data_IF_791085358364
#
_entry.id   IF_791085358364
#
_cell.length_a   1.000
_cell.length_b   1.000
_cell.length_c   1.000
_cell.angle_alpha   90.00
_cell.angle_beta   90.00
_cell.angle_gamma   90.00
#
_symmetry.space_group_name_H-M   'P 1'
#
loop_
_entity.id
_entity.type
_entity.pdbx_description
1 polymer ?
#
# COMPACT_ATOMS: atom_id res chain seq x y z
N UNK A 1 9.50 -12.94 -15.35
CA UNK A 1 9.89 -11.64 -15.53
C UNK A 1 9.98 -10.50 -14.40
N UNK A 2 11.00 -9.70 -14.36
CA UNK A 2 10.89 -8.96 -12.73
C UNK A 2 10.02 -7.63 -13.52
N UNK A 3 8.89 -7.40 -13.22
CA UNK A 3 8.48 -6.08 -13.76
C UNK A 3 9.05 -4.49 -12.87
N UNK A 4 9.55 -3.48 -13.93
CA UNK A 4 9.82 -2.79 -13.45
C UNK A 4 9.07 -1.40 -13.05
N UNK A 5 9.12 -0.57 -12.12
CA UNK A 5 7.68 0.40 -11.93
C UNK A 5 7.53 1.49 -12.87
N UNK A 6 7.92 0.96 -13.86
CA UNK A 6 7.27 1.63 -15.44
C UNK A 6 6.33 0.59 -15.68
N UNK A 7 6.93 -0.82 -16.01
CA UNK A 7 6.09 -1.79 -16.24
C UNK A 7 4.63 -1.79 -15.43
N UNK A 8 4.81 -1.99 -14.28
CA UNK A 8 3.91 -1.95 -13.24
C UNK A 8 2.47 -0.57 -13.35
N UNK A 9 3.25 0.40 -13.78
CA UNK A 9 2.81 1.77 -13.72
C UNK A 9 1.82 1.64 -15.12
N UNK A 10 2.29 1.09 -16.30
CA UNK A 10 1.95 0.89 -17.72
C UNK A 10 0.39 -0.14 -17.33
N UNK A 11 0.47 -1.08 -16.98
CA UNK A 11 0.20 -2.15 -16.61
C UNK A 11 -1.44 -2.01 -15.86
N UNK A 12 -1.11 -1.24 -14.88
CA UNK A 12 -2.08 -0.62 -13.68
C UNK A 12 -3.50 0.32 -14.56
N UNK A 13 -2.44 1.92 -15.50
CA UNK A 13 -3.01 2.54 -16.64
C UNK A 13 -3.74 1.84 -17.38
N UNK A 14 -3.44 0.68 -18.11
CA UNK A 14 -4.24 -0.34 -18.64
C UNK A 14 -5.48 -1.12 -18.07
N UNK A 15 -5.61 -1.20 -16.85
CA UNK A 15 -6.49 -1.80 -16.26
C UNK A 15 -7.21 -0.98 -16.04
N UNK A 16 -7.13 0.29 -15.57
CA UNK A 16 -7.71 1.14 -15.10
C UNK A 16 -8.81 1.90 -16.57
N UNK A 17 -8.13 1.82 -17.09
CA UNK A 17 -8.62 2.51 -18.63
C UNK A 17 -9.58 0.85 -18.90
N UNK A 18 -9.31 -0.28 -19.29
CA UNK A 18 -10.35 -1.05 -19.69
C UNK A 18 -10.66 -1.41 -18.94
N UNK A 19 -11.21 -1.11 -17.91
CA UNK A 19 -12.38 -1.82 -16.98
C UNK A 19 -13.26 -0.64 -16.30
N UNK A 20 -12.54 0.47 -16.27
CA UNK A 20 -13.12 1.90 -15.87
C UNK A 20 -13.53 1.43 -14.51
N UNK A 21 -14.54 2.36 -14.04
CA UNK A 21 -15.31 2.35 -13.09
C UNK A 21 -15.69 0.60 -12.02
N UNK A 22 -15.97 -0.02 -13.03
CA UNK A 22 -15.89 -1.65 -12.12
C UNK A 22 -14.76 -2.41 -12.04
N UNK A 23 -13.40 -1.95 -12.82
CA UNK A 23 -11.74 -1.99 -11.93
C UNK A 23 -11.53 -1.24 -10.82
N UNK A 24 -11.86 -0.09 -10.80
CA UNK A 24 -11.46 0.85 -9.11
C UNK A 24 -12.62 0.04 -8.51
N UNK A 25 -14.03 -0.41 -8.79
CA UNK A 25 -14.83 -1.08 -7.40
C UNK A 25 -14.74 -2.40 -6.98
N UNK A 26 -13.78 -3.28 -8.06
CA UNK A 26 -12.76 -4.36 -7.34
C UNK A 26 -12.10 -4.23 -6.85
N UNK A 27 -11.29 -3.39 -7.10
CA UNK A 27 -9.90 -3.11 -5.91
C UNK A 27 -10.17 -1.75 -4.88
N UNK A 28 -11.75 -1.79 -4.65
CA UNK A 28 -12.55 -1.21 -3.19
C UNK A 28 -12.16 0.17 -3.54
N UNK A 29 -11.94 1.01 -4.28
CA UNK A 29 -11.82 2.45 -4.29
C UNK A 29 -13.02 3.38 -4.80
N UNK A 30 -13.35 4.26 -4.13
CA UNK A 30 -14.70 5.04 -4.06
C UNK A 30 -13.88 5.62 -5.42
N UNK A 31 -12.95 6.32 -5.75
CA UNK A 31 -13.31 6.96 -7.15
C UNK A 31 -11.70 7.10 -7.69
N UNK A 32 -11.28 7.59 -9.13
CA UNK A 32 -10.10 7.20 -9.50
C UNK A 32 -9.06 8.11 -8.92
N UNK A 33 -9.34 8.96 -8.49
CA UNK A 33 -8.18 9.88 -7.71
C UNK A 33 -7.31 8.95 -6.13
N UNK A 34 -8.53 8.42 -5.78
CA UNK A 34 -8.08 7.19 -4.38
C UNK A 34 -6.98 6.24 -5.34
N UNK A 35 -7.70 5.47 -6.23
CA UNK A 35 -7.15 4.17 -6.79
C UNK A 35 -5.52 4.94 -7.35
N UNK A 36 -5.32 5.96 -8.12
CA UNK A 36 -4.24 6.12 -8.55
C UNK A 36 -2.84 6.53 -7.45
N UNK A 37 -3.68 7.65 -6.29
CA UNK A 37 -3.02 7.69 -5.37
C UNK A 37 -2.15 6.89 -4.55
N UNK A 38 -3.30 5.49 -4.44
CA UNK A 38 -2.70 4.65 -3.45
C UNK A 38 -2.02 3.90 -4.16
N UNK A 39 -2.27 3.40 -5.56
CA UNK A 39 -1.69 2.28 -6.40
C UNK A 39 -0.12 2.33 -6.87
N UNK A 40 -0.55 3.88 -7.18
CA UNK A 40 1.00 4.63 -7.20
C UNK A 40 2.28 5.12 -6.29
N UNK A 41 1.83 4.67 -5.05
CA UNK A 41 2.51 5.12 -3.59
C UNK A 41 3.14 3.23 -3.95
N UNK A 42 2.09 2.89 -3.65
CA UNK A 42 2.50 0.76 -3.22
C UNK A 42 3.25 0.54 -4.43
N UNK A 43 3.56 0.89 -5.56
CA UNK A 43 4.64 0.27 -6.30
C UNK A 43 5.88 1.10 -6.73
N UNK A 44 5.91 2.60 -5.86
CA UNK A 44 6.84 3.40 -5.84
C UNK A 44 6.95 4.33 -6.91
N UNK A 45 6.01 4.07 -7.47
CA UNK A 45 5.42 5.11 -8.42
C UNK A 45 4.69 6.52 -8.31
N UNK A 46 5.20 7.90 -8.89
CA UNK A 46 4.43 8.68 -9.13
C UNK A 46 3.22 8.69 -9.15
N UNK A 47 1.82 9.22 -8.04
CA UNK A 47 0.59 8.81 -8.83
C UNK A 47 0.06 9.84 -10.74
N UNK A 48 0.95 10.64 -10.88
CA UNK A 48 0.57 11.58 -11.72
C UNK A 48 1.48 10.37 -13.14
N UNK A 49 1.90 9.69 -12.89
CA UNK A 49 2.74 8.40 -13.98
C UNK A 49 1.77 7.72 -13.98
N UNK A 50 0.86 7.22 -13.40
CA UNK A 50 -0.39 6.14 -13.42
C UNK A 50 -1.41 6.63 -14.33
N UNK A 51 -2.30 8.28 -14.11
CA UNK A 51 -2.74 9.03 -14.61
C UNK A 51 -2.35 9.14 -15.99
N UNK A 52 -1.49 9.58 -16.01
CA UNK A 52 -0.48 9.31 -17.34
C UNK A 52 -0.67 8.09 -18.74
N UNK A 53 -0.69 7.14 -18.02
CA UNK A 53 -1.08 6.07 -18.06
C UNK A 53 -2.23 5.74 -18.94
N UNK A 54 -3.07 6.02 -17.56
CA UNK A 54 -4.73 6.06 -18.32
C UNK A 54 -4.95 6.31 -19.04
N UNK A 55 -4.63 7.82 -19.04
CA UNK A 55 -5.07 8.76 -20.00
C UNK A 55 -4.11 8.54 -22.21
N UNK A 56 -3.33 7.33 -22.12
CA UNK A 56 -2.74 7.01 -22.88
C UNK A 56 -3.58 5.62 -23.38
N UNK A 57 -4.26 4.99 -22.94
CA UNK A 57 -5.11 3.90 -22.95
C UNK A 57 -6.45 4.50 -22.95
N UNK A 58 -6.78 5.52 -22.61
CA UNK A 58 -8.48 6.01 -22.45
C UNK A 58 -8.98 5.89 -24.13
N UNK A 59 -8.15 6.16 -25.36
CA UNK A 59 -8.47 6.32 -26.42
C UNK A 59 -9.31 5.03 -26.91
N UNK A 60 -8.57 3.76 -26.27
CA UNK A 60 -8.53 2.81 -26.48
C UNK A 60 -9.71 1.41 -26.36
N UNK A 61 -10.60 2.16 -25.52
CA UNK A 61 -11.61 1.75 -25.16
C UNK A 61 -12.75 2.81 -25.03
N UNK A 62 -14.05 2.03 -24.70
CA UNK A 62 -15.33 3.09 -24.79
C UNK A 62 -15.39 3.85 -23.51
N UNK A 63 -14.54 4.69 -23.07
CA UNK A 63 -14.49 5.28 -22.33
C UNK A 63 -15.06 6.69 -22.33
N UNK A 64 -16.02 7.12 -21.27
CA UNK A 64 -16.28 8.75 -21.65
C UNK A 64 -15.38 9.90 -21.56
N UNK A 65 -13.63 9.68 -21.14
CA UNK A 65 -12.60 10.48 -21.25
C UNK A 65 -12.31 9.98 -22.49
N UNK A 66 -11.69 11.32 -22.99
CA UNK A 66 -10.82 10.78 -24.43
C UNK A 66 -9.35 10.87 -24.14
N UNK A 67 -8.91 10.52 -22.66
CA UNK A 67 -7.27 11.04 -22.92
C UNK A 67 -6.82 11.42 -23.97
N UNK A 68 -5.62 10.74 -24.06
CA UNK A 68 -4.73 11.50 -25.19
C UNK A 68 -4.87 10.77 -26.74
N UNK A 69 -6.49 10.94 -27.18
CA UNK A 69 -6.61 11.10 -28.42
C UNK A 69 -5.94 11.82 -29.64
N UNK A 70 -5.53 12.62 -29.27
CA UNK A 70 -4.84 13.47 -30.30
C UNK A 70 -3.24 13.59 -31.08
N UNK A 71 -2.92 11.83 -30.49
CA UNK A 71 -1.51 11.41 -31.02
C UNK A 71 -1.71 9.76 -31.00
N UNK A 72 -0.59 8.85 -31.54
CA UNK A 72 -0.48 7.63 -31.36
C UNK A 72 0.10 7.03 -30.06
N UNK A 73 -0.47 5.95 -29.89
CA UNK A 73 -0.36 5.50 -28.93
C UNK A 73 1.35 5.70 -28.21
N UNK A 74 2.06 5.29 -27.24
CA UNK A 74 3.28 5.12 -27.73
C UNK A 74 4.10 3.43 -27.67
N UNK A 75 4.85 3.73 -28.35
CA UNK A 75 5.60 1.97 -29.25
C UNK A 75 5.57 1.48 -27.92
N UNK A 76 6.05 1.82 -26.41
CA UNK A 76 6.51 0.66 -25.66
C UNK A 76 5.06 0.49 -24.81
N UNK A 77 4.32 1.46 -24.77
CA UNK A 77 2.56 1.10 -24.19
C UNK A 77 2.06 0.07 -25.22
N UNK A 78 2.20 0.15 -26.69
CA UNK A 78 1.39 -0.80 -27.58
C UNK A 78 1.84 -1.95 -26.88
N UNK A 79 3.35 -2.49 -26.76
CA UNK A 79 3.68 -4.05 -26.22
C UNK A 79 2.59 -4.52 -25.29
N UNK A 80 2.36 -3.51 -23.99
CA UNK A 80 1.69 -4.13 -23.08
C UNK A 80 0.23 -4.25 -23.99
N UNK A 81 -0.25 -3.12 -24.69
CA UNK A 81 -1.76 -3.19 -24.84
C UNK A 81 -2.24 -4.44 -25.57
N UNK A 82 -1.08 -5.09 -26.45
CA UNK A 82 -0.92 -6.11 -27.32
C UNK A 82 -1.16 -7.30 -26.85
N UNK A 83 -0.33 -7.35 -25.54
CA UNK A 83 -0.52 -8.39 -24.97
C UNK A 83 -1.46 -8.96 -24.02
N UNK A 84 -1.87 -8.00 -23.22
CA UNK A 84 -2.46 -7.76 -22.86
C UNK A 84 -4.31 -7.30 -22.46
N UNK A 85 -5.03 -6.51 -23.64
CA UNK A 85 -5.93 -6.27 -23.73
C UNK A 85 -7.16 -6.94 -24.10
N UNK A 86 -7.00 -8.42 -23.86
CA UNK A 86 -7.84 -9.48 -24.27
C UNK A 86 -7.97 -10.41 -23.16
N UNK A 87 -7.61 -10.11 -22.18
CA UNK A 87 -7.47 -10.27 -20.36
C UNK A 87 -8.48 -10.68 -19.82
N UNK A 88 -9.46 -11.10 -19.37
CA UNK A 88 -10.21 -10.97 -18.82
C UNK A 88 -10.16 -10.15 -17.42
N UNK A 89 -11.52 -9.23 -16.43
CA UNK A 89 -11.26 -8.76 -15.83
C UNK A 89 -10.30 -9.26 -14.22
N UNK A 90 -11.27 -10.61 -14.39
CA UNK A 90 -10.57 -11.26 -12.93
C UNK A 90 -8.97 -11.79 -13.32
N UNK A 91 -8.42 -12.27 -14.34
CA UNK A 91 -7.73 -12.51 -14.11
C UNK A 91 -6.58 -10.94 -14.45
N UNK A 92 -6.75 -10.62 -14.88
CA UNK A 92 -5.59 -8.99 -14.81
C UNK A 92 -6.14 -8.54 -13.40
N UNK A 93 -7.27 -8.36 -12.87
CA UNK A 93 -7.35 -8.00 -11.78
C UNK A 93 -6.10 -8.43 -10.66
N UNK A 94 -6.01 -10.14 -10.46
CA UNK A 94 -5.44 -10.74 -9.85
C UNK A 94 -3.65 -10.27 -10.22
N UNK A 95 -3.23 -10.10 -10.93
CA UNK A 95 -2.34 -9.64 -11.71
C UNK A 95 -1.83 -7.92 -11.32
N UNK A 96 -2.99 -7.53 -11.24
CA UNK A 96 -2.82 -6.08 -10.49
C UNK A 96 -2.30 -5.76 -8.44
N UNK A 97 -3.39 -6.88 -8.27
CA UNK A 97 -3.12 -7.31 -6.80
C UNK A 97 -1.83 -8.10 -6.68
N UNK A 98 -1.36 -9.03 -7.35
CA UNK A 98 -0.01 -9.56 -7.23
C UNK A 98 1.47 -7.97 -7.25
N UNK A 99 1.33 -7.80 -8.72
CA UNK A 99 2.28 -6.35 -8.66
C UNK A 99 2.43 -5.44 -7.36
N UNK A 100 1.10 -4.85 -6.53
CA UNK A 100 1.19 -4.18 -5.52
C UNK A 100 1.29 -4.57 -4.33
N UNK A 101 0.94 -6.01 -4.02
CA UNK A 101 1.63 -6.14 -3.02
C UNK A 101 2.01 -8.19 -3.06
N UNK A 102 3.30 -7.93 -3.21
CA UNK A 102 4.01 -9.48 -3.37
C UNK A 102 3.81 -10.48 -2.41
N UNK A 103 3.57 -10.40 -1.30
CA UNK A 103 2.64 -12.05 -0.78
C UNK A 103 0.93 -11.62 -1.06
N UNK A 104 0.29 -11.08 -1.38
CA UNK A 104 -1.16 -10.86 -2.09
C UNK A 104 -1.93 -12.40 -1.87
N UNK A 105 -1.70 -13.03 -2.46
CA UNK A 105 -2.13 -14.35 -3.09
C UNK A 105 -2.25 -15.09 -1.40
N UNK A 106 -0.41 -15.23 -0.83
CA UNK A 106 -0.33 -15.74 0.70
C UNK A 106 -1.30 -15.24 1.58
N UNK A 107 -1.38 -13.86 1.47
CA UNK A 107 -2.30 -13.19 3.17
C UNK A 107 -3.80 -13.56 2.64
N UNK A 108 -4.05 -13.36 1.33
CA UNK A 108 -5.59 -13.65 1.32
C UNK A 108 -5.81 -14.74 1.06
N UNK A 109 -5.00 -16.12 1.13
CA UNK A 109 -5.50 -17.56 1.72
C UNK A 109 -5.52 -17.53 3.26
N UNK A 110 -4.35 -16.54 3.97
CA UNK A 110 -4.11 -16.82 5.76
C UNK A 110 -5.66 -16.21 6.15
N UNK A 111 -6.17 -15.00 5.82
CA UNK A 111 -7.09 -14.19 5.63
C UNK A 111 -8.47 -15.17 5.47
N UNK A 112 -8.93 -15.79 4.68
CA UNK A 112 -9.58 -16.47 4.20
C UNK A 112 -9.74 -17.66 5.47
N UNK A 113 -8.48 -17.94 5.84
CA UNK A 113 -8.36 -19.56 6.54
C UNK A 113 -9.05 -19.15 7.61
N UNK A 114 -8.59 -17.75 8.35
CA UNK A 114 -8.80 -17.32 9.85
C UNK A 114 -10.19 -16.67 10.38
N UNK A 115 -10.83 -16.18 8.74
CA UNK A 115 -11.98 -14.87 9.28
C UNK A 115 -12.98 -15.30 8.21
N UNK A 116 -14.48 -15.92 8.61
CA UNK A 116 -15.44 -16.05 8.20
C UNK A 116 -15.99 -15.03 8.02
N UNK A 117 -15.96 -13.85 7.67
CA UNK A 117 -16.41 -12.53 7.34
C UNK A 117 -16.26 -11.55 6.75
N UNK A 118 -15.27 -11.14 6.53
CA UNK A 118 -14.52 -9.87 6.21
C UNK A 118 -14.78 -9.96 4.38
N UNK A 119 -15.20 -8.86 3.97
CA UNK A 119 -15.00 -8.64 2.65
C UNK A 119 -14.07 -8.70 1.91
N UNK A 120 -13.43 -9.41 1.06
CA UNK A 120 -12.05 -9.93 0.47
C UNK A 120 -11.75 -8.32 -0.01
N UNK A 121 -12.46 -7.50 -0.52
CA UNK A 121 -12.14 -5.97 -1.37
C UNK A 121 -11.87 -5.23 0.00
N UNK A 122 -11.87 -5.47 1.20
CA UNK A 122 -12.00 -4.52 2.12
C UNK A 122 -10.63 -4.67 2.86
N UNK A 123 -10.39 -6.35 2.73
CA UNK A 123 -8.57 -6.62 3.13
C UNK A 123 -7.88 -6.33 2.39
N UNK A 124 -8.05 -6.51 0.92
CA UNK A 124 -7.17 -5.92 -0.19
C UNK A 124 -7.00 -4.42 -0.38
N UNK A 125 -8.14 -3.68 -0.08
CA UNK A 125 -7.70 -1.95 0.03
C UNK A 125 -6.66 -1.99 0.76
N UNK A 126 -7.08 -2.71 2.40
CA UNK A 126 -6.55 -2.14 3.53
C UNK A 126 -4.86 -2.54 3.12
N UNK A 127 -4.36 -3.94 2.87
CA UNK A 127 -2.93 -4.41 2.14
C UNK A 127 -2.36 -3.17 1.12
N UNK A 128 -3.26 -2.96 -0.22
CA UNK A 128 -2.48 -1.63 -0.68
C UNK A 128 -2.29 -0.76 -0.19
N UNK A 129 -3.45 -0.15 0.91
CA UNK A 129 -3.10 1.08 1.52
C UNK A 129 -2.02 1.44 2.49
N UNK A 130 -1.64 -0.09 3.11
CA UNK A 130 -0.50 -0.25 4.13
C UNK A 130 0.70 -0.13 3.03
N UNK A 131 0.89 -0.76 2.03
CA UNK A 131 2.16 -0.59 1.44
C UNK A 131 2.13 0.75 0.35
N UNK A 132 1.24 1.39 0.53
CA UNK A 132 1.50 2.93 -0.05
C UNK A 132 1.87 3.77 0.62
N UNK A 133 1.58 3.77 1.96
CA UNK A 133 1.98 4.18 3.29
C UNK A 133 3.31 4.16 3.22
N UNK A 134 3.73 3.01 3.54
CA UNK A 134 5.41 2.26 3.82
C UNK A 134 6.51 2.90 2.13
N UNK A 135 6.03 3.07 0.78
CA UNK A 135 6.28 3.69 -0.14
C UNK A 135 6.54 5.22 0.34
N UNK A 136 5.26 5.78 0.62
CA UNK A 136 5.50 6.92 0.85
C UNK A 136 6.40 7.41 2.00
N UNK A 137 5.96 6.69 3.15
CA UNK A 137 7.47 7.00 3.76
C UNK A 137 8.69 7.07 3.50
N UNK A 138 8.73 6.00 3.11
CA UNK A 138 10.40 5.39 2.05
C UNK A 138 11.33 6.93 1.35
N UNK A 139 9.81 7.53 0.70
CA UNK A 139 10.15 9.05 -0.33
C UNK A 139 10.38 9.96 0.46
N UNK A 140 9.75 10.39 1.54
CA UNK A 140 9.36 11.38 2.57
C UNK A 140 10.62 11.69 3.09
N UNK A 141 10.97 10.21 4.14
CA UNK A 141 11.48 9.85 5.60
C UNK A 141 12.86 11.45 5.76
N UNK A 142 13.98 11.25 4.92
CA UNK A 142 14.73 11.68 4.70
C UNK A 142 14.38 13.23 4.93
N UNK A 143 13.39 13.90 4.00
CA UNK A 143 13.05 15.42 4.22
C UNK A 143 12.23 15.86 5.19
N UNK A 144 12.16 14.82 6.82
CA UNK A 144 11.70 15.17 7.92
C UNK A 144 12.94 15.32 8.52
N UNK A 145 12.47 16.42 9.52
CA UNK A 145 13.96 16.98 10.83
C UNK A 145 14.09 16.11 12.10
N UNK A 146 13.37 15.45 11.97
CA UNK A 146 13.61 14.03 13.17
C UNK A 146 14.32 12.69 12.62
N UNK A 147 14.03 12.58 11.42
CA UNK A 147 14.66 11.62 10.24
C UNK A 147 15.89 11.43 9.78
N UNK A 148 16.36 13.15 9.67
CA UNK A 148 17.23 13.99 8.94
C UNK A 148 18.63 13.35 9.46
N UNK A 149 19.54 12.01 8.64
CA UNK A 149 20.90 11.99 8.84
C UNK A 149 20.62 10.57 9.24
N UNK A 150 19.41 10.05 10.08
CA UNK A 150 19.43 8.56 9.88
C UNK A 150 19.19 7.73 8.59
N UNK A 151 19.92 6.19 8.72
CA UNK A 151 19.85 5.62 7.79
C UNK A 151 18.64 5.02 8.36
N UNK A 152 18.25 4.54 7.33
CA UNK A 152 16.93 3.74 6.78
C UNK A 152 17.64 2.04 6.30
N UNK A 153 16.66 1.23 7.51
CA UNK A 153 16.68 -0.06 7.30
C UNK A 153 15.07 -0.56 7.01
N UNK A 154 14.93 -1.44 5.96
CA UNK A 154 13.52 -2.33 5.89
C UNK A 154 13.41 -3.18 7.00
N UNK A 155 12.60 -3.24 7.88
CA UNK A 155 12.16 -4.09 8.94
C UNK A 155 11.14 -4.89 8.54
N UNK A 156 9.87 -4.49 7.75
CA UNK A 156 8.64 -4.82 7.45
C UNK A 156 8.73 -6.78 7.39
N UNK A 157 9.38 -7.53 7.30
CA UNK A 157 9.68 -8.42 7.64
C UNK A 157 10.26 -9.27 8.41
N UNK A 158 11.15 -8.47 9.36
CA UNK A 158 11.12 -9.17 10.72
C UNK A 158 10.32 -9.30 11.41
N UNK A 159 9.74 -8.90 11.76
CA UNK A 159 8.23 -8.48 12.20
C UNK A 159 8.51 -7.89 13.78
N UNK A 160 9.57 -6.65 13.83
CA UNK A 160 10.20 -6.33 15.04
C UNK A 160 8.97 -5.80 15.91
N UNK A 161 7.99 -5.42 15.48
CA UNK A 161 7.09 -4.33 16.35
C UNK A 161 7.47 -3.04 15.67
N UNK A 162 7.80 -2.90 14.64
CA UNK A 162 7.89 -1.45 14.30
C UNK A 162 8.33 -1.84 12.47
N UNK A 163 7.72 -1.34 11.18
CA UNK A 163 7.85 -1.73 9.79
C UNK A 163 9.27 -0.85 9.75
N UNK A 164 10.37 0.08 10.19
CA UNK A 164 11.57 0.66 9.63
C UNK A 164 11.72 1.00 11.07
N UNK A 165 13.82 0.62 10.58
CA UNK A 165 14.54 1.01 11.60
C UNK A 165 15.37 1.94 11.27
N UNK A 166 15.53 3.19 11.82
CA UNK A 166 16.55 4.55 11.76
C UNK A 166 17.40 4.01 12.24
N UNK A 167 18.51 3.66 11.61
CA UNK A 167 19.85 3.89 12.28
C UNK A 167 21.26 4.58 12.26
N UNK A 168 21.38 5.48 13.47
CA UNK A 168 22.48 6.37 14.03
C UNK A 168 23.58 6.65 13.23
N UNK A 169 24.17 7.29 12.23
CA UNK A 169 25.56 7.07 11.80
C UNK A 169 26.98 7.38 12.77
N UNK A 170 26.35 8.09 14.35
CA UNK A 170 27.31 8.53 15.04
C UNK A 170 27.25 7.31 16.35
N UNK A 171 26.24 6.76 16.50
CA UNK A 171 26.10 6.03 18.19
C UNK A 171 25.57 4.38 17.08
N UNK A 172 25.57 3.53 18.74
CA UNK A 172 24.33 2.57 18.15
C UNK A 172 23.00 2.55 18.71
N UNK A 173 22.73 3.87 18.78
CA UNK A 173 21.30 4.02 18.79
C UNK A 173 19.89 3.80 17.41
N UNK A 174 19.04 3.61 17.33
CA UNK A 174 17.81 3.44 16.38
C UNK A 174 16.92 4.06 16.92
N UNK A 175 15.99 4.73 15.71
CA UNK A 175 14.37 4.98 16.22
C UNK A 175 13.30 3.65 15.20
N UNK A 176 12.52 3.43 16.23
CA UNK A 176 11.43 2.12 15.44
C UNK A 176 10.51 3.51 14.67
N UNK A 177 10.19 3.12 13.28
CA UNK A 177 9.24 3.92 13.06
C UNK A 177 8.07 2.38 12.46
N UNK A 178 7.00 2.23 12.89
CA UNK A 178 5.76 1.88 12.45
C UNK A 178 5.03 2.90 11.87
N UNK A 179 4.51 2.57 10.58
CA UNK A 179 3.59 3.16 9.60
C UNK A 179 2.16 3.02 9.47
N UNK A 180 1.28 3.72 9.26
CA UNK A 180 0.19 3.07 9.19
C UNK A 180 -0.69 4.45 7.85
N UNK A 181 -1.32 3.41 7.59
CA UNK A 181 -2.15 4.62 5.93
C UNK A 181 -3.87 4.72 6.25
N UNK A 182 -4.03 5.63 6.05
CA UNK A 182 -5.64 6.52 6.47
C UNK A 182 -6.55 6.69 5.09
N UNK A 183 -7.44 6.27 4.35
CA UNK A 183 -8.21 6.65 3.38
C UNK A 183 -8.07 7.51 3.72
N UNK A 184 -8.90 8.33 4.69
CA UNK A 184 -9.60 9.93 4.40
C UNK A 184 -8.34 10.78 5.59
N UNK A 185 -9.39 12.06 6.08
CA UNK A 185 -8.23 12.62 6.95
C UNK A 185 -8.34 12.34 8.41
N UNK A 186 -9.33 11.09 8.67
CA UNK A 186 -9.68 10.74 10.10
C UNK A 186 -9.68 8.93 9.65
N UNK A 187 -9.54 8.27 10.89
CA UNK A 187 -9.60 6.95 10.92
C UNK A 187 -9.42 6.55 12.02
N UNK A 188 -9.59 4.87 12.25
CA UNK A 188 -8.80 4.28 13.27
C UNK A 188 -7.45 4.02 12.93
N UNK A 189 -6.64 3.78 13.81
CA UNK A 189 -5.40 2.95 14.00
C UNK A 189 -5.25 2.32 15.01
N UNK A 190 -4.80 1.07 14.60
CA UNK A 190 -4.77 0.09 15.62
C UNK A 190 -3.12 -0.12 15.65
N UNK A 191 -2.68 -0.74 16.66
CA UNK A 191 -1.35 -1.47 16.49
C UNK A 191 -1.70 -2.87 17.16
N UNK A 192 -0.54 -3.95 16.74
CA UNK A 192 -1.00 -4.98 16.90
C UNK A 192 -0.18 -5.05 18.62
N UNK A 193 -0.46 -6.11 19.46
CA UNK A 193 0.22 -6.38 20.74
C UNK A 193 1.72 -5.97 20.73
N UNK A 194 2.29 -6.62 19.57
CA UNK A 194 3.79 -6.73 19.76
C UNK A 194 4.04 -5.24 19.13
N UNK A 195 3.59 -4.43 18.63
CA UNK A 195 3.75 -2.68 18.18
C UNK A 195 3.33 -2.28 19.47
N UNK A 196 2.37 -2.39 20.00
CA UNK A 196 2.18 -1.31 21.13
C UNK A 196 3.38 -1.44 22.77
N UNK A 197 3.54 -3.54 22.72
CA UNK A 197 4.41 -3.57 24.09
C UNK A 197 6.17 -3.09 23.42
N UNK A 198 6.26 -2.98 22.12
CA UNK A 198 7.16 -2.01 21.52
C UNK A 198 7.34 -0.53 21.70
N UNK A 199 6.49 -0.24 21.60
CA UNK A 199 6.16 1.37 21.99
C UNK A 199 6.36 1.73 22.85
N UNK A 200 5.89 0.71 23.66
CA UNK A 200 5.92 1.02 25.21
C UNK A 200 7.56 0.71 25.74
N UNK A 201 8.36 -0.31 25.20
CA UNK A 201 9.61 -0.47 25.44
C UNK A 201 10.79 0.73 24.94
N UNK A 202 10.38 1.21 23.67
CA UNK A 202 11.01 2.00 22.87
C UNK A 202 10.97 3.67 23.02
N UNK A 203 9.86 4.18 23.56
CA UNK A 203 9.18 5.35 24.10
C UNK A 203 9.54 6.32 23.09
N UNK A 204 10.59 7.41 23.62
CA UNK A 204 10.95 8.10 22.84
C UNK A 204 12.02 7.96 21.01
N UNK A 205 12.33 6.48 21.43
CA UNK A 205 12.99 6.07 19.88
C UNK A 205 11.88 4.96 19.23
N UNK A 206 10.56 5.09 19.69
CA UNK A 206 9.10 5.31 18.62
C UNK A 206 8.86 5.74 18.03
N UNK A 207 8.46 6.19 16.93
CA UNK A 207 7.43 7.00 16.23
C UNK A 207 6.62 5.75 15.61
N UNK A 208 4.62 6.33 15.51
CA UNK A 208 3.95 5.95 14.52
C UNK A 208 4.04 7.27 13.44
N UNK A 209 4.25 6.36 12.33
CA UNK A 209 4.09 7.45 11.13
C UNK A 209 3.04 7.65 10.39
N UNK A 210 1.82 7.96 10.58
CA UNK A 210 0.51 8.30 9.77
C UNK A 210 0.55 8.90 8.36
N UNK A 211 0.54 8.41 7.51
CA UNK A 211 0.21 8.80 6.13
C UNK A 211 -1.65 8.54 6.17
N UNK A 212 -1.88 9.83 5.55
CA UNK A 212 -3.95 10.38 5.38
C UNK A 212 -4.19 10.49 4.10
N UNK A 213 -5.42 10.69 3.72
CA UNK A 213 -5.91 11.57 2.90
C UNK A 213 -5.63 11.07 1.24
N UNK A 214 -5.60 9.32 1.02
CA UNK A 214 -5.31 8.75 -0.14
C UNK A 214 -6.73 9.44 -1.27
N UNK A 215 -7.30 9.64 -0.30
CA UNK A 215 -9.02 9.53 -1.50
C UNK A 215 -8.69 11.34 -2.44
N UNK A 216 -7.65 12.58 -1.91
CA UNK A 216 -7.31 13.06 -2.52
C UNK A 216 -5.66 13.58 -2.47
N UNK A 217 -5.39 13.83 -1.31
CA UNK A 217 -3.58 14.52 -1.15
C UNK A 217 -3.04 13.89 0.03
N UNK A 218 -2.31 12.73 -0.50
CA UNK A 218 -2.05 12.33 0.70
C UNK A 218 -0.70 12.96 1.94
N UNK A 219 -0.71 13.16 2.66
CA UNK A 219 -0.20 13.74 3.82
C UNK A 219 0.24 12.95 4.69
N UNK A 220 0.97 13.20 5.44
CA UNK A 220 1.59 12.81 6.86
C UNK A 220 1.32 13.68 8.15
N UNK A 221 1.38 12.59 9.42
CA UNK A 221 1.48 13.38 10.48
C UNK A 221 2.52 12.30 11.56
N UNK A 222 3.49 12.40 12.50
CA UNK A 222 4.46 12.24 13.16
C UNK A 222 3.74 11.69 14.75
N UNK A 223 4.06 10.74 15.66
CA UNK A 223 3.34 10.61 16.83
C UNK A 223 4.76 10.01 17.43
N UNK A 224 5.64 11.18 18.19
CA UNK A 224 6.92 10.61 19.02
C UNK A 224 6.23 9.88 20.21
N UNK A 225 6.77 9.05 20.57
CA UNK A 225 6.31 7.74 21.85
C UNK A 225 4.68 8.26 21.51
N UNK A 226 3.99 7.37 20.87
CA UNK A 226 2.94 7.60 20.61
C UNK A 226 1.60 7.20 21.56
N UNK A 227 2.43 6.33 22.28
CA UNK A 227 1.81 5.75 23.93
C UNK A 227 1.20 7.18 25.43
N UNK A 228 2.07 8.27 24.70
CA UNK A 228 2.24 9.24 25.91
C UNK A 228 1.70 10.84 25.35
N UNK A 229 1.30 10.31 24.02
CA UNK A 229 0.32 11.42 23.44
C UNK A 229 -0.82 11.37 23.25
N UNK A 230 -2.03 12.77 22.74
CA UNK A 230 -3.21 12.51 22.96
C UNK A 230 -3.98 11.23 22.04
N UNK A 231 -3.19 10.61 21.68
CA UNK A 231 -3.78 9.06 20.77
C UNK A 231 -4.20 8.18 22.38
N UNK A 232 -5.21 8.09 22.62
CA UNK A 232 -5.62 7.08 23.48
C UNK A 232 -6.10 5.61 23.01
N UNK A 233 -5.18 4.72 23.12
CA UNK A 233 -5.05 3.10 22.70
C UNK A 233 -6.09 2.91 23.38
N UNK A 234 -7.67 2.30 23.20
CA UNK A 234 -8.24 0.88 24.33
C UNK A 234 -7.92 -0.47 23.03
N UNK A 235 -7.93 -1.12 24.46
CA UNK A 235 -7.23 -2.65 24.05
C UNK A 235 -8.85 -3.52 23.58
N UNK A 236 -8.16 -4.32 22.12
CA UNK A 236 -9.78 -5.05 22.15
C UNK A 236 -8.69 -6.08 21.93
N UNK A 237 -9.49 -7.33 22.41
CA UNK A 237 -9.26 -8.08 22.69
C UNK A 237 -10.07 -9.41 21.58
N UNK A 238 -9.79 -10.63 20.69
CA UNK A 238 -10.09 -11.46 20.08
C UNK A 238 -9.33 -12.59 20.51
N UNK A 239 -10.49 -13.76 20.92
CA UNK A 239 -10.04 -14.92 21.02
C UNK A 239 -10.31 -15.72 19.82
N UNK A 240 -8.96 -16.55 19.09
CA UNK A 240 -8.97 -17.29 18.43
C UNK A 240 -8.76 -18.72 18.65
N UNK A 241 -9.58 -19.56 18.29
CA UNK A 241 -9.12 -21.42 18.32
C UNK A 241 -8.51 -21.83 17.47
N UNK A 242 -7.08 -22.14 17.54
CA UNK A 242 -6.16 -22.07 17.03
C UNK A 242 -6.29 -23.84 17.19
N UNK A 243 -6.51 -24.93 15.93
CA UNK A 243 -6.35 -26.35 16.05
C UNK A 243 -5.11 -26.78 15.17
N UNK A 244 -4.08 -27.55 15.86
CA UNK A 244 -2.56 -27.93 15.52
C UNK A 244 -2.77 -29.19 15.07
N UNK A 245 -2.36 -29.87 14.33
CA UNK A 245 -2.41 -31.48 13.64
C UNK A 245 -0.92 -31.69 13.37
N UNK A 246 -0.35 -32.28 14.58
CA UNK A 246 1.41 -32.46 14.61
C UNK A 246 1.14 -34.48 14.17
N UNK A 247 2.66 -34.58 13.02
CA UNK A 247 2.95 -35.75 13.46
C UNK A 247 4.36 -35.92 13.57
N UNK A 248 4.93 -37.79 13.78
CA UNK A 248 6.28 -37.90 13.98
C UNK A 248 7.11 -38.34 12.64
N UNK A 249 7.80 -38.30 11.94
CA UNK A 249 8.46 -38.58 11.22
C UNK A 249 9.61 -39.78 11.47
#
# INVERSE_FOLDING_TARGET
>A
MKLSTRDKSILIGLFLSKFDIKGLELLGFGGFTEAVNTLGYAIGAKPASLKNYRDEFDPLFPNPRKGWHKRKIRDFCKVFYDEYNDWDINTFLQLIKSIVYSNYEVETLVEKATRKKAKEETFAKRLITGQAAEQYFIHVHNQIPAFQGWILEDTTKFGCGFDFKLNSTSSDKFLGVEVKGLNGLSGNIALTEKEYSVARYLKQDYFLFVVKNFIDKPTHIIYQNPLENDLKFKKIETHIIQRSYSTII
#
